data_IF_010155325186
#
_entry.id   IF_010155325186
#
_cell.length_a   1.000
_cell.length_b   1.000
_cell.length_c   1.000
_cell.angle_alpha   90.00
_cell.angle_beta   90.00
_cell.angle_gamma   90.00
#
_symmetry.space_group_name_H-M   'P 1'
#
loop_
_entity.id
_entity.type
_entity.pdbx_description
1 polymer ?
#
# COMPACT_ATOMS: atom_id res chain seq x y z
N UNK A 1 -39.14 20.34 8.35
CA UNK A 1 -37.74 20.84 8.55
C UNK A 1 -37.00 20.31 9.00
N UNK A 2 -37.39 19.05 9.97
CA UNK A 2 -36.50 17.77 11.01
C UNK A 2 -35.80 17.16 10.19
N UNK A 3 -35.88 16.36 9.18
CA UNK A 3 -35.54 15.30 8.60
C UNK A 3 -33.92 15.72 7.74
N UNK A 4 -33.84 16.91 7.36
CA UNK A 4 -32.42 17.59 6.57
C UNK A 4 -31.61 17.49 8.05
N UNK A 5 -31.51 18.44 8.59
CA UNK A 5 -30.93 18.39 9.71
C UNK A 5 -30.42 17.09 10.83
N UNK A 6 -31.43 16.25 10.89
CA UNK A 6 -31.00 14.62 11.24
C UNK A 6 -29.63 13.81 10.11
N UNK A 7 -30.26 14.34 8.67
CA UNK A 7 -29.36 13.72 7.86
C UNK A 7 -27.68 14.17 7.66
N UNK A 8 -27.71 15.72 7.88
CA UNK A 8 -26.41 16.46 8.07
C UNK A 8 -25.40 16.09 8.67
N UNK A 9 -26.35 15.93 10.13
CA UNK A 9 -25.32 15.27 11.57
C UNK A 9 -25.14 13.86 11.24
N UNK A 10 -25.89 13.07 10.35
CA UNK A 10 -25.35 11.35 10.38
C UNK A 10 -23.98 11.76 9.65
N UNK A 11 -24.07 12.70 8.34
CA UNK A 11 -22.96 12.98 7.47
C UNK A 11 -21.88 13.41 7.89
N UNK A 12 -22.27 14.48 8.73
CA UNK A 12 -20.87 14.60 9.83
C UNK A 12 -20.17 13.67 10.71
N UNK A 13 -21.24 13.29 10.84
CA UNK A 13 -20.89 12.13 12.24
C UNK A 13 -19.97 11.58 11.62
N UNK A 14 -20.28 10.38 10.05
CA UNK A 14 -19.76 9.92 9.33
C UNK A 14 -18.28 10.36 8.86
N UNK A 15 -18.14 11.67 8.21
CA UNK A 15 -16.85 12.33 7.69
C UNK A 15 -15.75 12.34 9.02
N UNK A 16 -16.37 12.70 10.36
CA UNK A 16 -15.29 12.53 11.58
C UNK A 16 -14.91 11.74 11.83
N UNK A 17 -15.91 10.25 12.14
CA UNK A 17 -15.41 8.74 11.98
C UNK A 17 -14.32 8.15 10.65
N UNK A 18 -14.14 9.11 9.76
CA UNK A 18 -13.40 8.41 8.70
C UNK A 18 -12.34 9.11 8.35
N UNK A 19 -12.23 10.68 8.90
CA UNK A 19 -11.23 11.52 9.38
C UNK A 19 -10.11 10.87 10.66
N UNK A 20 -11.31 10.64 11.93
CA UNK A 20 -10.13 9.74 12.83
C UNK A 20 -9.53 8.49 12.68
N UNK A 21 -10.61 7.49 11.42
CA UNK A 21 -9.65 6.67 11.68
C UNK A 21 -8.25 6.51 10.72
N UNK A 22 -8.51 7.79 9.28
CA UNK A 22 -7.18 8.28 8.42
C UNK A 22 -5.77 8.49 9.82
N UNK A 23 -6.28 9.11 10.69
CA UNK A 23 -5.25 9.23 11.87
C UNK A 23 -5.02 7.83 12.67
N UNK A 24 -5.75 7.52 12.92
CA UNK A 24 -5.37 6.40 14.11
C UNK A 24 -4.55 5.13 13.23
N UNK A 25 -5.06 4.42 12.04
CA UNK A 25 -4.39 3.26 10.94
C UNK A 25 -3.15 3.71 11.09
N UNK A 26 -1.91 4.96 10.65
CA UNK A 26 -1.01 4.77 10.45
C UNK A 26 -0.36 4.95 12.19
N UNK A 27 -0.76 5.12 13.06
CA UNK A 27 -0.56 5.18 14.38
C UNK A 27 -0.85 3.36 14.99
N UNK A 28 -1.44 2.69 14.59
CA UNK A 28 -1.47 1.16 14.64
C UNK A 28 -0.85 0.46 13.65
N UNK A 29 -0.47 0.92 12.70
CA UNK A 29 0.27 0.62 11.66
C UNK A 29 1.73 0.71 12.48
N UNK A 30 2.39 0.84 13.76
CA UNK A 30 3.41 0.47 14.35
C UNK A 30 3.63 -1.39 14.66
N UNK A 31 3.73 -2.04 13.42
CA UNK A 31 4.77 -2.98 13.94
C UNK A 31 5.92 -2.24 13.84
N UNK A 32 6.23 -2.68 15.34
CA UNK A 32 7.81 -2.70 15.27
C UNK A 32 8.54 -2.90 14.49
N UNK A 33 9.58 -1.57 13.76
CA UNK A 33 10.62 -2.41 12.94
C UNK A 33 11.53 -3.23 14.11
N UNK A 34 11.80 -4.44 13.80
CA UNK A 34 12.94 -5.20 14.00
C UNK A 34 14.26 -4.46 13.65
N UNK A 35 14.96 -4.10 13.82
CA UNK A 35 16.38 -3.93 13.47
C UNK A 35 17.31 -5.11 13.41
N UNK A 36 16.49 -5.91 12.31
CA UNK A 36 16.97 -7.16 12.10
C UNK A 36 18.20 -6.93 11.03
N UNK A 37 18.95 -7.23 11.69
CA UNK A 37 20.27 -7.25 10.61
C UNK A 37 19.92 -7.88 9.10
N UNK A 38 20.22 -7.60 7.89
CA UNK A 38 20.21 -7.84 6.75
C UNK A 38 19.94 -8.88 6.32
N UNK A 39 19.43 -9.67 5.81
CA UNK A 39 19.31 -10.90 5.31
C UNK A 39 18.41 -10.25 3.87
N UNK A 40 18.96 -10.06 2.48
CA UNK A 40 18.44 -9.56 1.13
C UNK A 40 16.95 -10.09 1.06
N UNK A 41 16.36 -10.78 1.66
CA UNK A 41 14.89 -11.23 1.64
C UNK A 41 14.11 -10.28 2.56
N UNK A 42 14.62 -9.86 3.25
CA UNK A 42 13.79 -8.18 4.21
C UNK A 42 13.82 -7.12 3.35
N UNK A 43 15.10 -6.85 2.58
CA UNK A 43 14.86 -5.61 1.71
C UNK A 43 13.97 -5.68 0.38
N UNK A 44 14.11 -7.16 0.06
CA UNK A 44 12.89 -7.41 -1.09
C UNK A 44 11.57 -7.09 -1.01
N UNK A 45 11.51 -7.67 0.53
CA UNK A 45 9.99 -7.83 0.99
C UNK A 45 9.38 -6.49 1.09
N UNK A 46 10.54 -5.72 1.86
CA UNK A 46 10.16 -4.41 2.36
C UNK A 46 9.56 -3.18 0.79
N UNK A 47 10.61 -3.84 -0.22
CA UNK A 47 10.51 -2.91 -1.33
C UNK A 47 9.07 -3.30 -2.39
N UNK A 48 8.77 -4.84 -2.46
CA UNK A 48 7.68 -5.71 -2.65
C UNK A 48 6.57 -4.25 -1.90
N UNK A 49 6.64 -4.43 -0.50
CA UNK A 49 5.28 -3.36 0.45
C UNK A 49 5.30 -2.39 -0.32
N UNK A 50 6.31 -1.68 -0.50
CA UNK A 50 6.40 -0.39 -1.04
C UNK A 50 5.81 -0.05 -2.39
N UNK A 51 6.48 -0.53 -3.58
CA UNK A 51 5.39 -1.08 -4.92
C UNK A 51 4.19 -0.95 -4.53
N UNK A 52 3.53 -1.45 -3.89
CA UNK A 52 2.34 -2.20 -3.89
C UNK A 52 1.46 -0.56 -3.58
N UNK A 53 2.22 -0.54 -2.33
CA UNK A 53 1.36 1.11 -1.50
C UNK A 53 1.51 2.24 -2.92
N UNK A 54 2.49 2.13 -3.08
CA UNK A 54 2.71 3.25 -4.21
C UNK A 54 1.89 2.88 -5.59
N UNK A 55 1.67 1.77 -5.90
CA UNK A 55 0.12 1.36 -6.72
C UNK A 55 -1.46 1.52 -6.49
N UNK A 56 -1.09 1.27 -5.35
CA UNK A 56 -2.70 2.07 -4.53
C UNK A 56 -2.92 3.36 -4.51
N UNK A 57 -1.64 4.15 -4.40
CA UNK A 57 -2.07 5.55 -3.89
C UNK A 57 -2.08 6.11 -5.76
N UNK A 58 -1.91 5.62 -6.20
CA UNK A 58 -1.65 5.64 -7.71
C UNK A 58 -3.23 5.80 -8.32
N UNK A 59 -3.55 4.53 -7.89
CA UNK A 59 -4.99 4.12 -8.26
C UNK A 59 -6.12 5.01 -7.18
N UNK A 60 -5.64 5.48 -6.02
CA UNK A 60 -6.65 6.69 -5.37
C UNK A 60 -6.81 7.98 -6.32
N UNK A 61 -5.02 8.38 -6.88
CA UNK A 61 -4.94 9.37 -7.10
C UNK A 61 -5.87 9.48 -9.05
N UNK A 62 -6.04 8.12 -9.30
CA UNK A 62 -6.60 8.18 -10.38
C UNK A 62 -8.41 7.97 -10.21
N UNK A 63 -9.04 7.42 -9.07
CA UNK A 63 -10.47 7.85 -9.05
C UNK A 63 -11.13 8.98 -8.62
N UNK A 64 -9.34 9.41 -7.31
CA UNK A 64 -10.23 11.04 -7.66
C UNK A 64 -10.10 11.76 -8.35
N UNK A 65 -9.94 11.41 -10.25
CA UNK A 65 -9.35 12.52 -10.95
C UNK A 65 -7.92 13.76 -10.93
N UNK A 66 -7.42 13.50 -10.10
CA UNK A 66 -6.21 13.76 -9.57
C UNK A 66 -5.20 13.71 -10.63
N UNK A 67 -4.83 12.58 -11.71
CA UNK A 67 -4.53 12.44 -12.66
C UNK A 67 -5.07 11.95 -14.00
N UNK A 68 -4.66 12.44 -15.10
CA UNK A 68 -5.33 11.54 -16.72
C UNK A 68 -5.46 9.90 -16.81
N UNK A 69 -5.68 9.54 -17.83
CA UNK A 69 -5.96 8.18 -17.60
C UNK A 69 -4.52 7.38 -18.38
N UNK A 70 -4.03 8.76 -19.14
CA UNK A 70 -2.89 8.34 -20.01
C UNK A 70 -1.42 8.52 -19.01
N UNK A 71 -1.36 9.71 -18.00
CA UNK A 71 -0.22 9.32 -16.69
C UNK A 71 -0.54 8.06 -16.30
N UNK A 72 -1.93 7.83 -16.08
CA UNK A 72 -1.85 6.26 -15.13
C UNK A 72 -1.71 5.29 -15.94
N UNK A 73 -1.91 5.05 -16.82
CA UNK A 73 -1.26 3.59 -17.86
C UNK A 73 0.08 4.06 -17.76
N UNK A 74 0.87 5.35 -17.97
CA UNK A 74 2.31 4.94 -17.74
C UNK A 74 3.24 4.62 -16.63
N UNK A 75 2.18 5.50 -15.74
CA UNK A 75 3.10 5.23 -14.29
C UNK A 75 2.37 3.86 -13.98
N UNK A 76 1.45 3.27 -13.66
CA UNK A 76 0.80 1.78 -13.59
C UNK A 76 1.71 0.97 -14.45
N UNK A 77 2.31 0.69 -15.81
CA UNK A 77 3.21 0.33 -16.49
C UNK A 77 4.12 -0.03 -16.13
N UNK A 78 5.09 1.22 -15.80
CA UNK A 78 6.59 1.19 -14.64
C UNK A 78 6.48 0.18 -13.41
N UNK A 79 5.34 0.84 -12.64
CA UNK A 79 4.80 0.08 -11.29
C UNK A 79 5.04 -1.54 -11.64
N UNK A 80 4.12 -1.92 -12.15
CA UNK A 80 3.99 -3.02 -13.09
C UNK A 80 5.31 -3.81 -13.31
N UNK A 81 6.19 -3.25 -13.58
CA UNK A 81 7.55 -3.65 -14.28
C UNK A 81 8.54 -3.98 -13.26
N UNK A 82 8.41 -2.87 -12.19
CA UNK A 82 9.29 -3.17 -10.94
C UNK A 82 8.31 -3.99 -10.11
N UNK A 83 7.40 -3.93 -10.03
CA UNK A 83 6.73 -5.42 -9.29
C UNK A 83 7.44 -6.56 -9.61
N UNK A 84 6.74 -6.57 -10.57
CA UNK A 84 7.36 -8.22 -11.64
C UNK A 84 9.01 -8.23 -11.28
N UNK A 85 9.85 -7.80 -11.75
CA UNK A 85 11.39 -7.95 -11.01
C UNK A 85 11.65 -7.83 -9.78
N UNK A 86 10.86 -7.73 -8.65
CA UNK A 86 10.79 -8.00 -7.59
C UNK A 86 10.62 -9.15 -7.29
N UNK A 87 8.95 -9.71 -7.47
CA UNK A 87 8.44 -11.03 -7.63
C UNK A 87 8.79 -11.82 -8.18
N UNK A 88 9.99 -11.61 -8.76
CA UNK A 88 10.70 -12.71 -10.11
C UNK A 88 11.94 -12.77 -8.89
N UNK A 89 12.75 -11.90 -8.13
CA UNK A 89 13.76 -11.68 -7.18
C UNK A 89 13.39 -12.40 -6.05
N UNK A 90 12.80 -12.90 -5.47
CA UNK A 90 11.70 -13.14 -4.11
C UNK A 90 11.25 -14.43 -4.29
N UNK A 91 10.99 -14.73 -5.52
CA UNK A 91 10.73 -15.91 -6.25
C UNK A 91 12.06 -17.08 -6.35
N UNK A 92 12.59 -16.80 -6.73
CA UNK A 92 14.41 -17.09 -7.15
C UNK A 92 15.40 -17.69 -5.79
N UNK A 93 15.12 -16.33 -4.76
CA UNK A 93 16.01 -16.49 -3.83
C UNK A 93 15.07 -17.41 -2.94
N UNK A 94 13.91 -17.43 -2.61
CA UNK A 94 13.09 -19.15 -1.75
C UNK A 94 14.02 -20.23 -2.40
N UNK A 95 14.24 -20.72 -3.51
CA UNK A 95 14.50 -22.04 -4.38
C UNK A 95 16.30 -21.78 -3.76
N UNK A 96 17.05 -20.90 -3.20
CA UNK A 96 18.91 -20.71 -2.62
C UNK A 96 18.82 -21.36 -1.18
N UNK A 97 17.52 -21.41 -0.75
CA UNK A 97 17.89 -21.68 1.12
C UNK A 97 17.37 -23.35 1.16
N UNK A 98 17.49 -24.21 0.41
CA UNK A 98 17.08 -25.94 0.63
C UNK A 98 18.16 -26.72 1.16
N UNK A 99 19.26 -26.19 0.54
CA UNK A 99 20.80 -27.32 0.38
C UNK A 99 21.27 -27.11 1.35
N UNK A 100 21.11 -27.23 2.86
CA UNK A 100 21.62 -27.99 4.33
C UNK A 100 21.35 -29.29 4.71
N UNK A 101 20.96 -30.12 3.70
CA UNK A 101 20.90 -31.73 4.33
C UNK A 101 22.70 -32.39 4.27
N UNK A 102 23.19 -32.34 5.43
CA UNK A 102 23.70 -33.49 6.06
C UNK A 102 24.34 -33.78 7.81
#
# INVERSE_FOLDING_TARGET
MSNFQSILLIVSFMLSLIAAWSIVVPFFSTEAEPVGVSSGDSALQDLKDRLFRELEELEFDFRSARISQDEYKDMKGRLSVSIAEVLGQLDSGAEDGGDEVS
#
